data_IF_422734868053
#
_entry.id   IF_422734868053
#
_cell.length_a   1.000
_cell.length_b   1.000
_cell.length_c   1.000
_cell.angle_alpha   90.00
_cell.angle_beta   90.00
_cell.angle_gamma   90.00
#
_symmetry.space_group_name_H-M   'P 1'
#
loop_
_entity.id
_entity.type
_entity.pdbx_description
1 polymer ?
#
# COMPACT_ATOMS: atom_id res chain seq x y z
N UNK A 1 -17.80 -5.95 -12.18
CA UNK A 1 -16.99 -4.46 -11.29
C UNK A 1 -17.31 -3.74 -10.96
N UNK A 2 -17.50 -3.02 -10.02
CA UNK A 2 -17.76 -2.01 -9.87
C UNK A 2 -16.65 -0.69 -9.63
N UNK A 3 -17.04 0.46 -10.09
CA UNK A 3 -15.52 1.73 -10.21
C UNK A 3 -15.47 2.18 -8.87
N UNK A 4 -14.40 2.41 -8.39
CA UNK A 4 -13.87 3.31 -7.18
C UNK A 4 -14.34 5.06 -7.57
N UNK A 5 -14.65 5.41 -6.68
CA UNK A 5 -15.15 7.11 -6.69
C UNK A 5 -13.91 7.61 -6.33
N UNK A 6 -13.69 8.93 -6.51
CA UNK A 6 -12.62 9.42 -5.16
C UNK A 6 -12.71 10.01 -3.86
N UNK A 7 -13.47 9.76 -3.92
CA UNK A 7 -14.16 9.50 -1.81
C UNK A 7 -13.57 7.80 -1.61
N UNK A 8 -13.65 6.46 -2.31
CA UNK A 8 -12.72 5.54 -1.89
C UNK A 8 -11.72 5.49 -2.13
N UNK A 9 -10.44 5.55 -2.83
CA UNK A 9 -9.66 6.47 -3.11
C UNK A 9 -8.99 6.78 -1.96
N UNK A 10 -9.35 7.91 -1.85
CA UNK A 10 -9.08 8.69 -0.22
C UNK A 10 -9.21 8.31 0.49
N UNK A 11 -9.87 7.47 1.10
CA UNK A 11 -10.52 6.74 2.21
C UNK A 11 -9.29 5.78 2.52
N UNK A 12 -9.10 5.11 1.23
CA UNK A 12 -8.05 3.98 1.15
C UNK A 12 -6.58 4.51 1.49
N UNK A 13 -6.51 5.71 1.20
CA UNK A 13 -5.16 6.66 1.03
C UNK A 13 -5.04 7.02 3.01
N UNK A 14 -6.19 7.03 3.34
CA UNK A 14 -6.00 7.75 4.99
C UNK A 14 -6.13 6.62 5.74
N UNK A 15 -6.68 5.25 5.23
CA UNK A 15 -6.47 3.95 6.05
C UNK A 15 -4.92 3.78 6.03
N UNK A 16 -4.06 3.73 4.66
CA UNK A 16 -2.84 3.55 5.00
C UNK A 16 -2.07 4.16 5.73
N UNK A 17 -2.51 5.67 5.44
CA UNK A 17 -1.45 6.20 7.10
C UNK A 17 -1.73 5.70 8.34
N UNK A 18 -2.92 5.16 8.45
CA UNK A 18 -3.43 5.03 10.12
C UNK A 18 -2.95 3.80 10.62
N UNK A 19 -2.48 2.46 9.36
CA UNK A 19 -2.77 1.05 9.38
C UNK A 19 -1.54 0.64 8.57
N UNK A 20 -0.88 0.75 7.91
CA UNK A 20 0.32 0.56 7.51
C UNK A 20 1.44 0.37 8.33
N UNK A 21 1.92 0.88 9.58
CA UNK A 21 2.57 0.66 10.50
C UNK A 21 2.00 -0.24 12.23
N UNK A 22 0.60 -0.18 12.00
CA UNK A 22 0.04 -0.79 13.14
C UNK A 22 0.11 -2.61 13.05
N UNK A 23 -0.02 -3.26 11.98
CA UNK A 23 0.36 -4.84 12.09
C UNK A 23 1.46 -5.14 11.18
N UNK A 24 2.41 -5.07 12.07
CA UNK A 24 3.92 -5.27 11.16
C UNK A 24 3.65 -6.34 11.94
N UNK A 25 4.61 -7.41 11.18
CA UNK A 25 4.96 -9.34 11.81
C UNK A 25 6.46 -8.80 10.86
N UNK A 26 7.20 -10.03 11.14
CA UNK A 26 8.30 -10.21 10.78
C UNK A 26 8.35 -11.22 9.43
N UNK A 27 7.20 -12.40 9.10
CA UNK A 27 6.91 -12.62 7.56
C UNK A 27 6.81 -12.29 6.65
N UNK A 28 5.83 -11.04 6.52
CA UNK A 28 4.87 -10.23 5.45
C UNK A 28 5.33 -9.14 5.64
N UNK A 29 5.98 -8.00 7.00
CA UNK A 29 6.30 -7.07 7.11
C UNK A 29 5.10 -5.96 7.09
N UNK A 30 4.72 -5.36 6.50
CA UNK A 30 3.43 -4.16 6.40
C UNK A 30 2.30 -4.78 5.99
N UNK A 31 2.52 -6.11 5.16
CA UNK A 31 1.23 -6.76 4.51
C UNK A 31 -0.23 -6.90 5.31
N UNK A 32 -0.15 -6.67 6.51
CA UNK A 32 -1.16 -6.72 7.32
C UNK A 32 -1.76 -5.81 7.21
N UNK A 33 -0.95 -4.66 7.28
CA UNK A 33 -1.39 -3.02 6.82
C UNK A 33 -2.12 -2.71 5.42
N UNK A 34 -1.73 -3.41 4.33
CA UNK A 34 -1.57 -2.89 3.54
C UNK A 34 -3.35 -3.52 2.89
N UNK A 35 -3.45 -5.34 3.41
CA UNK A 35 -4.90 -5.78 3.60
C UNK A 35 -5.45 -5.24 4.31
N UNK A 36 -5.23 -4.82 5.43
CA UNK A 36 -6.40 -3.82 5.66
C UNK A 36 -6.86 -2.14 5.03
N UNK A 37 -6.40 -1.54 4.61
CA UNK A 37 -6.69 -0.36 3.73
C UNK A 37 -6.99 -0.92 2.57
N UNK A 38 -6.45 -2.30 1.86
CA UNK A 38 -7.36 -2.21 0.52
C UNK A 38 -8.49 -3.00 0.30
N UNK A 39 -8.86 -4.04 1.56
CA UNK A 39 -9.89 -4.76 1.54
C UNK A 39 -11.31 -4.10 1.24
N UNK A 40 -11.84 -3.24 2.10
CA UNK A 40 -12.88 -2.53 1.35
C UNK A 40 -12.98 -1.95 -0.26
N UNK A 41 -11.75 -1.38 -0.52
CA UNK A 41 -11.83 -1.47 -2.10
C UNK A 41 -11.63 -2.76 -2.60
N UNK A 42 -11.30 -3.49 -2.57
CA UNK A 42 -11.53 -4.99 -3.29
C UNK A 42 -13.25 -5.80 -3.16
N UNK A 43 -13.46 -5.63 -1.83
CA UNK A 43 -14.74 -5.29 -1.63
C UNK A 43 -16.11 -4.36 -2.04
N UNK A 44 -15.83 -3.36 -2.85
CA UNK A 44 -16.61 -3.32 -3.44
C UNK A 44 -16.31 -3.05 -4.73
N UNK A 45 -15.11 -3.42 -5.61
CA UNK A 45 -14.97 -3.49 -6.99
C UNK A 45 -15.31 -5.09 -7.29
N UNK A 46 -15.59 -5.69 -6.20
CA UNK A 46 -15.85 -7.51 -6.48
C UNK A 46 -17.50 -7.92 -5.85
N UNK A 47 -18.06 -6.58 -5.31
CA UNK A 47 -19.26 -6.92 -4.41
C UNK A 47 -20.09 -8.46 -5.04
N UNK A 48 -20.38 -9.24 -4.43
CA UNK A 48 -21.41 -10.23 -4.36
C UNK A 48 -20.40 -11.43 -5.12
N UNK A 49 -18.88 -11.57 -4.52
CA UNK A 49 -18.41 -12.93 -5.09
C UNK A 49 -17.18 -12.90 -3.54
N UNK A 50 -17.80 -12.94 -2.45
CA UNK A 50 -17.28 -13.23 -1.06
C UNK A 50 -15.86 -14.16 -0.96
N UNK A 51 -16.24 -15.73 -2.37
CA UNK A 51 -15.37 -16.30 -2.44
C UNK A 51 -14.16 -15.41 -3.04
N UNK A 52 -13.79 -15.05 -3.85
CA UNK A 52 -12.91 -14.23 -5.30
C UNK A 52 -12.07 -12.72 -3.74
N UNK A 53 -13.69 -12.67 -3.71
CA UNK A 53 -12.69 -11.16 -2.26
C UNK A 53 -11.54 -11.50 -0.92
N UNK A 54 -11.99 -12.77 -0.77
CA UNK A 54 -11.33 -13.27 0.41
C UNK A 54 -9.95 -13.82 -0.02
N UNK A 55 -10.10 -14.24 -1.22
CA UNK A 55 -9.11 -15.44 -2.16
C UNK A 55 -7.75 -14.16 -2.46
N UNK A 56 -8.13 -13.13 -2.79
CA UNK A 56 -7.32 -11.48 -3.53
C UNK A 56 -6.90 -11.03 -2.31
N UNK A 57 -7.87 -10.58 -0.88
CA UNK A 57 -7.21 -10.27 0.00
C UNK A 57 -6.31 -11.40 1.05
N UNK A 58 -6.15 -12.24 0.78
CA UNK A 58 -5.28 -13.85 1.74
C UNK A 58 -4.04 -13.52 0.94
N UNK A 59 -3.96 -13.39 -0.85
CA UNK A 59 -2.83 -13.30 -1.98
C UNK A 59 -2.23 -11.78 -1.26
N UNK A 60 -3.03 -10.52 -1.08
CA UNK A 60 -2.34 -9.55 -0.65
C UNK A 60 -1.98 -9.33 1.49
N UNK A 61 -2.13 -10.42 1.76
CA UNK A 61 -1.88 -10.66 2.97
C UNK A 61 -0.55 -10.97 2.80
N UNK A 62 -0.49 -12.29 2.48
CA UNK A 62 0.09 -13.73 2.83
C UNK A 62 2.13 -12.48 1.79
N UNK A 63 1.50 -12.12 0.96
CA UNK A 63 2.89 -11.66 -0.01
C UNK A 63 4.05 -10.64 0.70
N UNK A 64 5.17 -10.55 0.77
CA UNK A 64 5.84 -10.21 1.18
C UNK A 64 5.88 -8.73 1.22
N UNK A 65 5.73 -7.82 1.80
CA UNK A 65 5.89 -5.86 1.20
C UNK A 65 6.36 -5.03 2.28
N UNK A 66 7.42 -4.33 2.05
CA UNK A 66 7.96 -3.21 3.21
C UNK A 66 8.12 -1.90 2.06
N UNK A 67 7.84 -0.72 2.37
CA UNK A 67 8.34 0.48 1.54
C UNK A 67 8.17 1.35 2.80
N UNK A 68 8.64 2.84 2.25
CA UNK A 68 8.00 3.88 3.09
C UNK A 68 6.85 4.20 3.13
N UNK A 69 6.56 5.07 3.84
CA UNK A 69 5.07 4.69 4.00
C UNK A 69 4.27 6.28 3.10
N UNK A 70 5.44 7.68 2.62
CA UNK A 70 5.39 8.63 1.66
C UNK A 70 4.99 7.87 0.21
N UNK A 71 5.85 7.41 -0.36
CA UNK A 71 6.25 6.94 -1.27
C UNK A 71 5.51 5.64 -1.79
N UNK A 72 5.09 4.76 -0.39
CA UNK A 72 3.84 3.75 -0.99
C UNK A 72 2.66 3.76 -1.35
N UNK A 73 2.43 5.14 -0.86
CA UNK A 73 1.12 5.69 -1.66
C UNK A 73 0.62 5.69 -2.79
N UNK A 74 2.15 6.32 -3.67
CA UNK A 74 1.78 5.74 -5.18
C UNK A 74 1.52 4.82 -5.61
N UNK A 75 2.62 3.31 -4.86
CA UNK A 75 2.07 1.82 -5.05
C UNK A 75 0.40 1.64 -4.61
N UNK A 76 0.12 1.91 -3.59
CA UNK A 76 -1.23 1.41 -3.04
C UNK A 76 -2.20 2.45 -4.22
N UNK A 77 -2.21 3.56 -4.86
CA UNK A 77 -2.82 4.07 -6.13
C UNK A 77 -2.56 2.91 -7.34
N UNK A 78 -1.26 2.68 -7.63
CA UNK A 78 -0.83 2.10 -8.93
C UNK A 78 -2.18 0.72 -8.20
N UNK A 79 -1.87 0.33 -7.28
CA UNK A 79 -2.63 -1.53 -7.14
C UNK A 79 -3.99 -1.32 -7.31
N UNK A 80 -4.60 -0.29 -7.01
CA UNK A 80 -6.07 -0.09 -6.86
C UNK A 80 -6.37 0.11 -8.36
N UNK A 81 -5.37 1.35 -9.05
CA UNK A 81 -6.09 1.09 -10.58
C UNK A 81 -6.06 -0.14 -11.64
N UNK A 82 -4.94 -1.32 -10.98
CA UNK A 82 -5.03 -2.54 -11.35
C UNK A 82 -5.98 -2.96 -11.26
N UNK A 83 -6.33 -3.63 -10.13
CA UNK A 83 -7.82 -3.98 -9.60
C UNK A 83 -9.05 -3.43 -9.83
N UNK A 84 -9.57 -2.23 -10.37
CA UNK A 84 -10.45 -1.76 -11.22
C UNK A 84 -10.49 -1.94 -12.56
N UNK A 85 -9.09 -2.11 -13.04
CA UNK A 85 -9.50 -2.59 -14.75
C UNK A 85 -9.93 -3.68 -15.30
N UNK A 86 -9.85 -4.80 -14.16
CA UNK A 86 -10.66 -5.87 -14.95
C UNK A 86 -10.07 -6.50 -15.49
N UNK A 87 -8.98 -6.79 -15.48
CA UNK A 87 -8.10 -7.46 -16.62
C UNK A 87 -7.87 -9.39 -16.07
N UNK A 88 -7.48 -9.81 -16.53
CA UNK A 88 -7.18 -11.45 -16.41
C UNK A 88 -6.35 -11.60 -15.53
N UNK A 89 -6.24 -12.22 -14.34
CA UNK A 89 -5.15 -12.29 -13.80
C UNK A 89 -4.17 -11.22 -13.33
N UNK A 90 -5.47 -10.35 -12.54
CA UNK A 90 -4.83 -8.59 -12.66
C UNK A 90 -4.42 -8.47 -10.95
N UNK A 91 -4.70 -9.74 -10.20
CA UNK A 91 -4.19 -9.59 -8.81
C UNK A 91 -2.42 -10.20 -8.60
N UNK A 92 -2.05 -10.86 -9.30
CA UNK A 92 -0.82 -11.26 -9.68
C UNK A 92 -0.26 -10.79 -10.33
N UNK A 93 -0.29 -9.65 -11.29
CA UNK A 93 0.12 -8.38 -11.80
C UNK A 93 0.36 -7.45 -10.95
N UNK A 94 -0.60 -6.93 -10.20
CA UNK A 94 -0.90 -6.40 -9.03
C UNK A 94 0.16 -6.58 -7.56
N UNK A 95 0.47 -7.70 -7.28
CA UNK A 95 1.04 -8.15 -6.75
C UNK A 95 3.08 -7.89 -7.18
N UNK A 96 3.04 -8.50 -8.59
CA UNK A 96 4.75 -8.08 -9.04
C UNK A 96 4.78 -6.95 -9.05
N UNK A 97 4.22 -5.68 -9.10
CA UNK A 97 4.06 -4.45 -9.38
C UNK A 97 4.40 -4.09 -8.19
N UNK A 98 3.80 -3.84 -7.37
CA UNK A 98 3.84 -3.74 -5.41
C UNK A 98 5.74 -4.70 -5.11
N UNK A 99 5.72 -5.75 -5.21
CA UNK A 99 6.60 -5.87 -4.77
C UNK A 99 7.61 -5.78 -5.40
N UNK A 100 7.94 -5.08 -6.96
CA UNK A 100 8.89 -4.41 -7.32
C UNK A 100 9.21 -3.21 -7.33
N UNK A 101 8.26 -2.51 -6.89
CA UNK A 101 8.22 -1.13 -6.54
C UNK A 101 8.70 -0.70 -5.22
N UNK A 102 8.05 -2.17 -4.26
CA UNK A 102 8.58 -1.61 -3.02
C UNK A 102 10.03 -1.00 -2.73
N UNK A 103 11.26 -1.63 -3.09
CA UNK A 103 12.37 -1.55 -2.72
C UNK A 103 12.53 -0.20 -3.00
N UNK A 104 12.89 -0.11 -4.23
CA UNK A 104 13.01 1.30 -4.85
C UNK A 104 12.48 2.84 -3.90
N UNK A 105 11.31 2.78 -3.89
CA UNK A 105 10.20 3.50 -3.00
C UNK A 105 11.13 3.63 -1.61
N UNK A 106 11.01 2.25 -1.13
CA UNK A 106 11.81 2.35 -0.03
C UNK A 106 13.31 3.15 0.53
N UNK A 107 14.17 2.82 -0.70
CA UNK A 107 15.32 3.69 -0.43
C UNK A 107 15.20 5.22 -0.87
N UNK A 108 14.25 5.55 -1.91
CA UNK A 108 14.13 6.86 -2.33
C UNK A 108 13.43 7.27 -1.02
N UNK A 109 12.11 7.13 -0.22
CA UNK A 109 11.25 7.56 0.19
C UNK A 109 12.36 8.10 1.75
N UNK A 110 13.06 6.78 2.74
CA UNK A 110 14.01 7.10 3.24
C UNK A 110 15.21 8.31 3.20
N UNK A 111 15.61 8.10 1.81
CA UNK A 111 16.52 9.42 1.78
C UNK A 111 15.96 10.74 1.88
N UNK A 112 14.91 10.84 1.55
CA UNK A 112 14.41 12.27 1.38
C UNK A 112 13.28 12.39 2.13
N UNK A 113 12.71 11.96 2.96
CA UNK A 113 11.92 11.94 4.13
C UNK A 113 12.08 11.72 5.86
N UNK A 114 13.25 10.80 5.71
CA UNK A 114 14.08 10.14 6.73
C UNK A 114 14.97 11.04 7.10
N UNK A 115 15.94 10.73 5.98
CA UNK A 115 17.60 11.13 6.16
C UNK A 115 17.77 12.39 5.76
N UNK A 116 17.27 13.43 4.89
CA UNK A 116 17.31 14.63 4.49
C UNK A 116 17.16 15.25 5.55
N UNK A 117 15.50 15.06 6.70
CA UNK A 117 14.76 15.91 7.44
C UNK A 117 15.56 15.56 8.47
N UNK A 118 16.02 14.65 9.06
CA UNK A 118 16.87 14.33 10.36
C UNK A 118 18.31 15.38 10.27
N UNK A 119 18.83 15.29 9.32
CA UNK A 119 20.20 16.08 8.80
C UNK A 119 19.87 17.88 8.96
N UNK A 120 18.43 17.99 7.84
CA UNK A 120 18.62 19.46 8.34
C UNK A 120 18.06 20.30 9.70
N UNK A 121 16.84 19.24 10.53
CA UNK A 121 16.49 19.48 11.39
C UNK A 121 17.23 19.64 12.46
N UNK A 122 18.08 18.49 12.86
CA UNK A 122 18.99 18.14 13.89
C UNK A 122 20.17 19.42 13.81
N UNK A 123 20.73 19.36 12.13
CA UNK A 123 21.49 21.22 12.26
C UNK A 123 21.07 22.15 12.77
N UNK A 124 19.64 22.76 12.32
CA UNK A 124 18.81 24.01 12.70
C UNK A 124 19.07 23.77 14.20
N UNK A 125 18.78 22.46 15.27
CA UNK A 125 18.71 22.43 16.37
C UNK A 125 19.49 22.65 17.06
N UNK A 126 20.86 21.74 16.27
CA UNK A 126 22.44 21.98 17.07
C UNK A 126 23.35 23.77 16.86
N UNK A 127 22.68 24.23 15.62
CA UNK A 127 23.00 25.74 15.84
C UNK A 127 22.24 26.58 16.76
N UNK A 128 21.28 26.54 17.26
CA UNK A 128 19.96 26.96 18.19
C UNK A 128 20.90 26.85 19.82
#
# INVERSE_FOLDING_TARGET
>A
MNKLTKSDVRSAMLRSMCYQWQSFNYETMQSPGFAQMIAPSIEKIYEGDDELISKKVEQYLSTFYNTENTMGQIIHGAVLALEESGVENITDSAVALRTGLMGPFAGLGDSLFKVSSKVIFGSLAGYM
#
